data_IF_085683540033
#
_entry.id   IF_085683540033
#
_cell.length_a   1.000
_cell.length_b   1.000
_cell.length_c   1.000
_cell.angle_alpha   90.00
_cell.angle_beta   90.00
_cell.angle_gamma   90.00
#
_symmetry.space_group_name_H-M   'P 1'
#
loop_
_entity.id
_entity.type
_entity.pdbx_description
1 polymer ?
#
# COMPACT_ATOMS: atom_id res chain seq x y z
N UNK A 1 17.17 22.32 6.54
CA UNK A 1 15.87 22.22 6.90
C UNK A 1 15.00 21.85 5.83
N UNK A 2 14.27 20.91 6.54
CA UNK A 2 12.96 20.47 6.13
C UNK A 2 11.89 21.22 5.44
N UNK A 3 11.32 20.98 4.47
CA UNK A 3 9.97 21.87 4.00
C UNK A 3 8.97 21.33 4.43
N UNK A 4 9.18 20.27 5.69
CA UNK A 4 7.60 20.14 5.68
C UNK A 4 6.82 18.72 5.50
N UNK A 5 7.15 18.04 4.17
CA UNK A 5 6.50 17.05 4.00
C UNK A 5 6.38 16.04 4.44
N UNK A 6 6.65 15.48 5.32
CA UNK A 6 7.00 14.51 6.40
C UNK A 6 5.83 14.51 7.49
N UNK A 7 5.74 16.01 7.65
CA UNK A 7 4.95 16.00 8.75
C UNK A 7 3.13 16.56 8.21
N UNK A 8 3.22 16.78 7.05
CA UNK A 8 2.34 16.41 6.43
C UNK A 8 1.59 14.91 5.97
N UNK A 9 2.51 14.31 5.75
CA UNK A 9 2.35 12.90 5.39
C UNK A 9 1.94 12.70 6.61
N UNK A 10 2.22 12.73 7.44
CA UNK A 10 1.78 12.11 9.23
C UNK A 10 0.63 12.46 9.44
N UNK A 11 0.26 13.73 9.22
CA UNK A 11 -0.68 13.69 9.76
C UNK A 11 -2.22 13.43 8.60
N UNK A 12 -1.74 13.07 7.48
CA UNK A 12 -2.60 12.68 6.55
C UNK A 12 -2.39 11.00 6.41
N UNK A 13 -1.56 10.15 7.63
CA UNK A 13 -1.42 8.70 7.13
C UNK A 13 -2.86 8.43 6.72
N UNK A 14 -3.63 8.34 7.54
CA UNK A 14 -4.83 7.08 7.35
C UNK A 14 -5.50 7.53 6.05
N UNK A 15 -5.75 8.74 5.56
CA UNK A 15 -6.27 9.18 4.11
C UNK A 15 -5.14 8.78 3.46
N UNK A 16 -3.76 8.15 3.47
CA UNK A 16 -3.35 7.55 2.46
C UNK A 16 -3.01 6.10 2.78
N UNK A 17 -3.62 5.57 3.82
CA UNK A 17 -3.78 4.10 3.87
C UNK A 17 -5.37 3.53 3.64
N UNK A 18 -5.92 4.49 3.53
CA UNK A 18 -7.29 4.49 2.74
C UNK A 18 -7.21 4.10 1.44
N UNK A 19 -6.44 5.18 0.54
CA UNK A 19 -6.03 4.88 -0.78
C UNK A 19 -5.54 3.70 -1.37
N UNK A 20 -4.36 3.56 -0.77
CA UNK A 20 -3.38 2.49 -0.92
C UNK A 20 -4.86 1.19 -1.03
N UNK A 21 -5.64 1.07 0.12
CA UNK A 21 -6.33 0.01 0.28
C UNK A 21 -7.36 -0.11 -1.24
N UNK A 22 -7.91 1.09 -1.85
CA UNK A 22 -8.76 1.59 -2.96
C UNK A 22 -7.74 1.19 -3.82
N UNK A 23 -6.58 1.44 -3.75
CA UNK A 23 -5.98 1.21 -5.46
C UNK A 23 -5.29 -0.51 -5.25
N UNK A 24 -5.32 -1.32 -4.07
CA UNK A 24 -5.10 -2.30 -4.17
C UNK A 24 -5.97 -3.32 -4.62
N UNK A 25 -7.44 -2.67 -4.27
CA UNK A 25 -8.49 -3.09 -4.53
C UNK A 25 -9.09 -2.95 -6.21
N UNK A 26 -8.96 -2.02 -6.48
CA UNK A 26 -8.30 -1.84 -8.26
C UNK A 26 -7.41 -2.46 -8.69
N UNK A 27 -6.92 -2.93 -8.54
CA UNK A 27 -5.69 -3.68 -9.07
C UNK A 27 -5.97 -5.58 -9.50
N UNK A 28 -6.24 -5.53 -10.74
CA UNK A 28 -6.83 -6.65 -11.05
C UNK A 28 -5.89 -7.92 -10.89
N UNK A 29 -4.97 -7.86 -10.68
CA UNK A 29 -3.32 -8.77 -10.39
C UNK A 29 -3.87 -10.11 -8.98
N UNK A 30 -3.52 -11.29 -9.53
CA UNK A 30 -3.83 -11.84 -8.02
C UNK A 30 -2.78 -12.09 -6.84
N UNK A 31 -1.57 -12.09 -7.44
CA UNK A 31 -0.29 -11.96 -6.62
C UNK A 31 0.53 -10.86 -6.46
N UNK A 32 0.39 -10.08 -7.85
CA UNK A 32 0.98 -8.61 -6.89
C UNK A 32 1.95 -8.17 -8.34
N UNK A 33 1.95 -7.14 -8.68
CA UNK A 33 2.64 -6.32 -10.00
C UNK A 33 3.05 -5.05 -9.59
N UNK A 34 4.16 -5.07 -10.38
CA UNK A 34 4.68 -3.26 -10.53
C UNK A 34 4.17 -2.41 -10.35
N UNK A 35 2.75 -2.16 -10.52
CA UNK A 35 1.75 -1.00 -10.46
C UNK A 35 0.98 -1.25 -8.49
N UNK A 36 1.28 -1.64 -8.31
CA UNK A 36 0.95 -2.12 -6.74
C UNK A 36 1.43 -2.27 -5.78
N UNK A 37 1.83 -3.59 -5.50
CA UNK A 37 2.86 -4.43 -4.61
C UNK A 37 4.07 -4.37 -4.91
N UNK A 38 4.24 -4.41 -6.42
CA UNK A 38 5.69 -4.79 -6.79
C UNK A 38 5.58 -6.41 -7.69
N UNK A 39 6.79 -6.60 -8.15
CA UNK A 39 6.52 -8.09 -9.02
C UNK A 39 6.57 -9.26 -7.89
N UNK A 40 5.52 -10.17 -7.84
CA UNK A 40 5.50 -11.39 -7.26
C UNK A 40 6.81 -12.26 -6.82
N UNK A 41 7.18 -12.20 -8.31
CA UNK A 41 8.77 -13.26 -8.39
C UNK A 41 10.04 -12.23 -8.16
N UNK A 42 9.61 -11.20 -6.78
CA UNK A 42 10.80 -10.80 -6.07
C UNK A 42 10.50 -10.67 -4.80
N UNK A 43 9.33 -10.73 -4.37
CA UNK A 43 8.24 -10.56 -2.83
C UNK A 43 7.84 -12.10 -2.76
N UNK A 44 7.35 -12.62 -3.73
CA UNK A 44 6.75 -13.98 -3.35
C UNK A 44 4.97 -13.51 -3.76
N UNK A 45 4.29 -15.01 -3.98
CA UNK A 45 2.99 -15.14 -4.43
C UNK A 45 2.05 -14.49 -3.46
N UNK A 46 1.99 -14.49 -1.93
CA UNK A 46 1.52 -14.31 -0.88
C UNK A 46 1.34 -12.69 -0.59
N UNK A 47 2.60 -12.01 -1.24
CA UNK A 47 2.76 -10.36 -1.03
C UNK A 47 1.75 -9.06 -1.34
N UNK A 48 0.59 -9.88 -2.40
CA UNK A 48 -0.76 -9.11 -2.29
C UNK A 48 -1.61 -9.19 -1.04
N UNK A 49 -1.80 -10.55 -0.62
CA UNK A 49 -2.41 -10.61 0.80
C UNK A 49 -1.92 -10.36 1.78
N UNK A 50 -0.85 -10.48 2.06
CA UNK A 50 -0.14 -10.16 2.90
C UNK A 50 0.18 -8.28 3.37
N UNK A 51 -0.01 -7.76 2.57
CA UNK A 51 -0.16 -6.29 2.20
C UNK A 51 -1.52 -5.33 2.71
N UNK A 52 -2.65 -6.81 1.95
CA UNK A 52 -3.99 -6.33 1.95
C UNK A 52 -4.28 -6.61 3.81
N UNK A 53 -3.99 -7.63 4.12
CA UNK A 53 -3.86 -7.99 6.14
C UNK A 53 -2.99 -6.70 6.67
N UNK A 54 -1.82 -6.16 5.96
CA UNK A 54 -1.06 -5.22 6.80
C UNK A 54 -2.51 -3.52 6.66
N UNK A 55 -2.66 -3.28 5.40
CA UNK A 55 -3.52 -2.66 5.30
C UNK A 55 -4.87 -2.43 6.19
N UNK A 56 -5.78 -3.45 6.52
CA UNK A 56 -6.67 -3.85 7.80
C UNK A 56 -6.21 -3.86 8.82
N UNK A 57 -5.12 -3.83 9.66
CA UNK A 57 -4.63 -3.21 10.66
C UNK A 57 -5.16 -2.19 11.59
N UNK A 58 -5.34 -1.29 10.60
CA UNK A 58 -5.65 0.50 11.17
C UNK A 58 -6.89 0.77 10.85
N UNK A 59 -7.91 0.20 11.26
CA UNK A 59 -9.16 1.20 11.12
C UNK A 59 -9.75 1.84 11.96
#
# INVERSE_FOLDING_TARGET
GGIGFSERLFKSTDVLLDRAREHLDSCGCGTGCPSCVGPAYALGTEVREAVADLLSLRS
#
